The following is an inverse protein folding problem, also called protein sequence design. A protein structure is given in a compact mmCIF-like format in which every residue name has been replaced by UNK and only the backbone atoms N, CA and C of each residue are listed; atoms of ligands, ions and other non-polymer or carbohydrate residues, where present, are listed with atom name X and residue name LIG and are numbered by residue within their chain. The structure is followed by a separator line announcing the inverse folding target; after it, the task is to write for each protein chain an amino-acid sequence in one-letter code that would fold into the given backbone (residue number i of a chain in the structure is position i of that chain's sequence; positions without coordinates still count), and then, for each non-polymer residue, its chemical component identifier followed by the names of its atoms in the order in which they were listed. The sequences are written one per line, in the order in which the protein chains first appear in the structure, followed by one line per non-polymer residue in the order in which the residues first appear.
data_IF_446285191279
#
_entry.id   IF_446285191279
#
_cell.length_a   1.000
_cell.length_b   1.000
_cell.length_c   1.000
_cell.angle_alpha   90.00
_cell.angle_beta   90.00
_cell.angle_gamma   90.00
#
_symmetry.space_group_name_H-M   'P 1'
#
loop_
_entity.id
_entity.type
_entity.pdbx_description
1 polymer ?
#
# COMPACT_ATOMS: atom_id res chain seq x y z
N UNK A 1 14.94 7.83 3.20
CA UNK A 1 14.31 8.16 4.71
C UNK A 1 13.57 7.09 5.15
N UNK A 2 13.45 6.41 5.90
CA UNK A 2 12.84 4.87 6.50
C UNK A 2 11.25 5.61 6.80
N UNK A 3 10.21 5.52 5.71
CA UNK A 3 8.85 5.98 6.18
C UNK A 3 7.97 5.08 7.24
N UNK A 4 7.90 5.35 8.14
CA UNK A 4 7.21 4.58 9.40
C UNK A 4 5.91 3.85 9.12
N UNK A 5 5.44 2.94 9.85
CA UNK A 5 4.48 1.67 9.37
C UNK A 5 3.33 2.45 9.83
N UNK A 6 1.78 2.92 9.49
CA UNK A 6 1.18 3.33 10.15
C UNK A 6 -0.46 2.03 9.64
N UNK A 7 -0.98 2.21 11.25
CA UNK A 7 -2.03 1.35 11.15
C UNK A 7 -3.07 1.69 10.40
N UNK A 8 -3.66 0.64 9.53
CA UNK A 8 -4.80 1.08 8.59
C UNK A 8 -6.13 1.55 9.35
N UNK A 9 -6.13 0.98 11.00
CA UNK A 9 -7.52 1.40 11.50
C UNK A 9 -7.04 3.04 11.47
N UNK A 10 -5.75 3.39 11.95
CA UNK A 10 -5.48 5.62 12.41
C UNK A 10 -5.75 6.23 11.48
N UNK A 11 -5.15 5.72 10.37
CA UNK A 11 -5.26 6.63 8.90
C UNK A 11 -5.03 5.85 7.59
N UNK A 12 -5.57 6.43 6.66
CA UNK A 12 -5.54 5.46 4.77
C UNK A 12 -4.52 6.84 4.73
N UNK A 13 -3.70 6.12 3.03
CA UNK A 13 -3.31 6.61 2.10
C UNK A 13 -4.27 7.60 1.52
N UNK A 14 -3.69 8.40 0.88
CA UNK A 14 -4.45 8.96 -0.08
C UNK A 14 -5.05 8.37 -1.04
N UNK A 15 -6.09 8.77 -2.62
CA UNK A 15 -5.81 8.27 -3.13
C UNK A 15 -4.90 8.01 -4.21
N UNK A 16 -4.87 7.06 -5.37
CA UNK A 16 -3.70 7.26 -5.79
C UNK A 16 -2.22 7.16 -5.12
N UNK A 17 -1.91 6.90 -4.03
CA UNK A 17 -0.01 6.87 -3.61
C UNK A 17 -0.01 5.40 -3.65
N UNK A 18 1.28 5.68 -3.96
CA UNK A 18 2.32 4.06 -4.48
C UNK A 18 2.06 3.89 -2.52
N UNK A 19 2.14 2.16 -1.98
CA UNK A 19 2.74 2.31 -0.81
C UNK A 19 2.34 0.89 -0.70
N UNK A 20 3.27 0.36 0.53
CA UNK A 20 3.81 -0.71 0.95
C UNK A 20 2.32 -1.28 1.86
N UNK A 21 2.55 -2.42 2.06
CA UNK A 21 1.51 -2.58 3.03
C UNK A 21 1.17 -4.13 3.31
N UNK A 22 0.89 -4.39 4.74
CA UNK A 22 1.16 -5.52 5.52
C UNK A 22 -0.51 -6.31 5.90
N UNK A 23 0.11 -7.36 5.34
CA UNK A 23 -1.90 -7.78 5.52
C UNK A 23 -2.25 -8.63 7.14
N UNK A 24 -3.16 -7.77 8.03
CA UNK A 24 -3.24 -8.66 9.49
C UNK A 24 -2.61 -10.13 9.84
N UNK A 25 -2.80 -10.83 8.83
CA UNK A 25 -2.51 -12.49 8.68
C UNK A 25 -1.03 -12.87 8.27
N UNK A 26 -0.35 -11.82 7.72
CA UNK A 26 1.00 -11.81 6.99
C UNK A 26 1.95 -10.86 6.91
N UNK A 27 3.04 -10.96 7.40
CA UNK A 27 4.14 -10.42 8.01
C UNK A 27 4.70 -10.12 6.97
N UNK A 28 4.49 -10.14 5.45
CA UNK A 28 5.13 -9.70 4.44
C UNK A 28 4.51 -8.36 3.67
N UNK A 29 5.23 -7.62 3.34
CA UNK A 29 5.41 -6.36 2.66
C UNK A 29 4.98 -6.41 1.28
N UNK A 30 3.42 -5.77 0.82
CA UNK A 30 3.32 -5.95 -0.51
C UNK A 30 3.34 -4.64 -1.13
N UNK A 31 4.26 -4.07 -2.29
CA UNK A 31 3.30 -2.88 -2.74
C UNK A 31 2.65 -3.06 -3.71
N UNK A 32 1.85 -2.02 -3.50
CA UNK A 32 0.47 -1.53 -4.33
C UNK A 32 0.58 0.04 -4.43
N UNK A 33 -1.01 0.43 -4.63
CA UNK A 33 -1.40 1.62 -4.46
C UNK A 33 -2.94 1.67 -4.05
N UNK A 34 -2.93 2.63 -3.14
CA UNK A 34 -4.36 2.62 -2.26
C UNK A 34 -5.38 3.07 -3.32
N UNK A 35 -6.22 2.88 -3.77
CA UNK A 35 -7.23 3.32 -4.56
C UNK A 35 -8.78 2.79 -4.79
N UNK A 36 -10.16 3.70 -4.45
CA UNK A 36 -11.35 3.13 -4.61
C UNK A 36 -11.70 2.47 -3.39
N UNK A 37 -10.97 3.15 -2.30
CA UNK A 37 -11.04 2.55 -0.95
C UNK A 37 -10.44 0.92 -0.88
N UNK A 38 -9.39 0.63 -1.74
CA UNK A 38 -8.49 -0.97 -1.75
C UNK A 38 -7.07 -0.62 -1.54
N UNK A 39 -6.41 -1.62 -0.87
CA UNK A 39 -5.31 -1.74 -1.58
C UNK A 39 -4.77 -2.67 -2.47
N UNK A 40 -4.23 -2.02 -3.53
CA UNK A 40 -4.53 -2.97 -4.75
C UNK A 40 -2.59 -2.97 -4.88
N UNK A 41 -2.31 -4.40 -5.14
CA UNK A 41 -1.36 -4.75 -5.71
C UNK A 41 -1.03 -5.05 -7.42
N UNK A 42 -0.38 -5.71 -7.81
CA UNK A 42 -0.11 -5.88 -8.96
C UNK A 42 -1.34 -7.50 -9.40
N UNK A 43 -1.48 -8.06 -8.78
CA UNK A 43 -2.02 -9.09 -8.26
C UNK A 43 -3.79 -9.64 -8.39
N UNK A 44 -3.83 -8.87 -7.16
CA UNK A 44 -4.95 -8.72 -6.50
C UNK A 44 -5.33 -7.56 -5.61
N UNK A 45 -6.52 -7.07 -5.02
CA UNK A 45 -7.16 -6.15 -4.60
C UNK A 45 -7.41 -6.74 -2.86
N UNK A 46 -7.16 -5.69 -2.08
CA UNK A 46 -7.29 -6.04 -0.70
C UNK A 46 -8.26 -4.58 0.29
N UNK A 47 -9.10 -5.17 0.82
CA UNK A 47 -10.57 -4.61 1.77
C UNK A 47 -9.20 -3.91 2.95
N UNK A 48 -9.99 -2.39 3.57
CA UNK A 48 -8.73 -1.97 4.35
C UNK A 48 -8.43 -3.02 5.46
N UNK A 49 -9.72 -3.48 6.01
CA UNK A 49 -10.22 -4.54 7.18
C UNK A 49 -9.08 -5.24 6.90
N UNK A 50 -8.78 -6.04 5.50
CA UNK A 50 -7.47 -7.30 5.88
C UNK A 50 -6.21 -7.04 5.90
N UNK A 51 -5.69 -5.48 5.55
CA UNK A 51 -4.19 -4.33 5.30
C UNK A 51 -4.38 -4.30 7.24
N UNK A 52 -3.31 -4.77 7.71
CA UNK A 52 -3.09 -3.60 9.54
C UNK A 52 -2.32 -2.92 9.38
N UNK A 53 -1.18 -2.74 8.55
CA UNK A 53 -0.26 -1.56 8.06
C UNK A 53 -0.09 -1.54 6.95
N UNK A 54 0.46 0.32 6.58
CA UNK A 54 0.97 0.24 5.42
C UNK A 54 1.94 1.93 5.57
N UNK A 55 2.76 1.91 4.10
CA UNK A 55 3.60 3.10 4.87
C UNK A 55 3.47 3.58 2.99
N UNK A 56 3.79 4.82 3.46
CA UNK A 56 4.37 5.36 1.44
C UNK A 56 5.57 4.65 0.79
N UNK A 57 5.51 4.14 -0.50
CA UNK A 57 6.37 3.66 -1.27
C UNK A 57 7.61 4.78 -1.41
N UNK A 58 8.92 4.30 -1.33
CA UNK A 58 9.70 5.15 -1.53
C UNK A 58 9.22 5.42 -3.37
N UNK A 59 9.26 6.75 -3.93
CA UNK A 59 8.87 6.97 -5.38
C UNK A 59 10.41 6.91 -6.51
N UNK A 60 10.82 6.70 -5.74
CA UNK A 60 12.57 6.12 -6.61
C UNK A 60 12.34 5.24 -7.57
N UNK A 61 11.40 3.99 -7.17
CA UNK A 61 10.95 3.16 -7.96
C UNK A 61 9.89 3.04 -8.81
N UNK A 62 8.88 3.94 -8.45
CA UNK A 62 7.23 4.17 -9.14
C UNK A 62 7.49 4.37 -10.47
N UNK A 63 8.58 4.97 -11.39
CA UNK A 63 8.41 5.59 -12.97
C UNK A 63 8.34 4.07 -13.66
N UNK A 64 8.41 3.19 -13.54
CA UNK A 64 8.70 2.14 -14.50
C UNK A 64 7.24 1.33 -14.88
N UNK A 65 6.31 1.55 -14.62
CA UNK A 65 4.92 0.74 -14.47
C UNK A 65 3.69 1.90 -14.83
N UNK A 66 3.83 3.24 -15.71
CA UNK A 66 3.02 4.16 -15.76
C UNK A 66 3.00 3.78 -17.57
N UNK A 67 3.89 3.07 -18.26
CA UNK A 67 3.89 3.27 -19.56
C UNK A 67 4.21 1.69 -20.01
N UNK A 68 3.04 1.04 -20.54
CA UNK A 68 2.69 0.24 -21.58
C UNK A 68 1.13 -0.02 -21.98
#
# INVERSE_FOLDING_TARGET
MHTPWIPSSIALPHEGQPVEFVLDHRQIAIEGTYTRQVFRSRWTSYEVERVGTWRLADLLHARDHAAA
#
